data_IF_668660817841
#
_entry.id   IF_668660817841
#
_cell.length_a   1.000
_cell.length_b   1.000
_cell.length_c   1.000
_cell.angle_alpha   90.00
_cell.angle_beta   90.00
_cell.angle_gamma   90.00
#
_symmetry.space_group_name_H-M   'P 1'
#
loop_
_entity.id
_entity.type
_entity.pdbx_description
1 polymer ?
#
# COMPACT_ATOMS: atom_id res chain seq x y z
N UNK A 1 35.20 -36.43 48.32
CA UNK A 1 33.52 -36.43 48.33
C UNK A 1 33.42 -35.94 46.93
N UNK A 2 32.49 -37.35 46.51
CA UNK A 2 32.15 -37.11 45.06
C UNK A 2 30.61 -37.04 45.62
N UNK A 3 29.95 -35.94 45.53
CA UNK A 3 28.29 -35.52 45.55
C UNK A 3 28.01 -36.80 44.83
N UNK A 4 26.92 -36.78 45.54
CA UNK A 4 25.77 -37.79 44.95
C UNK A 4 24.45 -37.17 44.36
N UNK A 5 25.27 -37.14 42.90
CA UNK A 5 24.34 -36.66 42.23
C UNK A 5 22.67 -37.56 41.83
N UNK A 6 21.57 -37.22 42.25
CA UNK A 6 20.81 -37.86 41.87
C UNK A 6 20.52 -38.23 40.64
N UNK A 7 20.69 -39.65 40.33
CA UNK A 7 20.20 -40.51 39.11
C UNK A 7 19.63 -39.75 37.79
N UNK A 8 18.23 -39.06 38.53
CA UNK A 8 17.46 -38.55 37.64
C UNK A 8 18.07 -37.30 36.81
N UNK A 9 19.28 -36.25 37.82
CA UNK A 9 20.49 -35.53 37.13
C UNK A 9 21.06 -35.58 36.19
N UNK A 10 21.64 -36.90 36.45
CA UNK A 10 22.86 -37.32 35.64
C UNK A 10 22.37 -37.88 34.37
N UNK A 11 20.61 -38.48 33.82
CA UNK A 11 20.12 -38.94 32.84
C UNK A 11 19.81 -37.71 32.36
N UNK A 12 18.89 -36.91 33.19
CA UNK A 12 18.71 -35.82 32.37
C UNK A 12 19.84 -34.93 31.48
N UNK A 13 21.63 -34.70 31.88
CA UNK A 13 22.23 -34.31 31.20
C UNK A 13 23.32 -35.39 30.50
N UNK A 14 23.01 -36.22 30.45
CA UNK A 14 23.71 -37.12 28.99
C UNK A 14 22.71 -37.61 27.99
N UNK A 15 21.35 -37.49 28.20
CA UNK A 15 20.50 -37.97 27.25
C UNK A 15 19.36 -36.47 26.59
N UNK A 16 19.79 -35.55 27.09
CA UNK A 16 18.72 -33.92 27.04
C UNK A 16 17.57 -34.35 27.20
N UNK A 17 17.18 -35.35 27.50
CA UNK A 17 16.10 -35.70 28.25
C UNK A 17 15.46 -35.28 29.61
N UNK A 18 14.53 -34.29 29.64
CA UNK A 18 13.75 -33.74 30.82
C UNK A 18 13.06 -34.63 31.82
N UNK A 19 12.55 -35.50 30.69
CA UNK A 19 11.73 -36.13 31.72
C UNK A 19 12.19 -38.01 31.12
N UNK A 20 11.90 -39.53 32.29
CA UNK A 20 12.06 -40.61 31.31
C UNK A 20 10.90 -40.89 30.11
N UNK A 21 10.94 -41.10 29.01
CA UNK A 21 9.96 -42.06 27.97
C UNK A 21 9.34 -43.24 28.63
N UNK A 22 7.99 -43.07 28.63
CA UNK A 22 6.67 -44.15 28.99
C UNK A 22 7.04 -45.15 27.60
N UNK A 23 7.32 -46.09 28.68
CA UNK A 23 7.46 -47.24 27.73
C UNK A 23 5.89 -48.49 27.28
N UNK A 24 5.99 -48.34 26.18
CA UNK A 24 4.57 -49.09 25.62
C UNK A 24 4.45 -50.22 26.57
N UNK A 25 3.03 -50.59 26.85
CA UNK A 25 3.01 -51.57 26.97
C UNK A 25 3.15 -53.04 26.27
N UNK A 26 3.28 -53.03 25.16
CA UNK A 26 3.66 -54.23 24.28
C UNK A 26 5.22 -54.45 24.17
N UNK A 27 6.23 -53.63 25.51
CA UNK A 27 7.31 -53.77 25.48
C UNK A 27 7.77 -55.12 26.42
N UNK A 28 6.52 -55.44 26.78
CA UNK A 28 6.71 -56.42 28.53
C UNK A 28 6.29 -57.98 27.40
N UNK A 29 5.31 -57.69 26.39
CA UNK A 29 5.35 -59.10 25.33
C UNK A 29 6.26 -59.46 23.96
N UNK A 30 7.36 -58.30 24.30
CA UNK A 30 8.65 -58.65 23.39
C UNK A 30 7.97 -58.12 22.12
N UNK A 31 7.11 -57.86 21.69
CA UNK A 31 6.73 -56.90 20.39
C UNK A 31 7.48 -55.11 20.07
N UNK A 32 7.93 -54.87 19.30
CA UNK A 32 8.83 -53.60 18.92
C UNK A 32 7.23 -52.96 18.67
N UNK A 33 7.74 -51.49 19.68
CA UNK A 33 6.29 -50.48 19.43
C UNK A 33 6.54 -50.07 17.88
N UNK A 34 6.10 -50.38 16.88
CA UNK A 34 6.07 -49.91 15.56
C UNK A 34 5.81 -48.30 15.44
N UNK A 35 5.57 -47.39 16.30
CA UNK A 35 5.11 -46.30 16.61
C UNK A 35 6.15 -45.47 17.25
N UNK A 36 7.25 -45.42 17.69
CA UNK A 36 7.17 -44.49 19.11
C UNK A 36 6.52 -43.36 19.48
N UNK A 37 6.00 -43.19 20.11
CA UNK A 37 4.88 -42.20 21.49
C UNK A 37 5.44 -41.23 22.00
N UNK A 38 6.25 -40.46 21.38
CA UNK A 38 6.64 -39.60 22.50
C UNK A 38 6.26 -38.46 23.11
N UNK A 39 5.95 -38.78 24.39
CA UNK A 39 4.92 -37.37 24.92
C UNK A 39 6.19 -36.65 25.91
N UNK A 40 6.22 -35.42 25.45
CA UNK A 40 6.49 -34.49 26.31
C UNK A 40 5.98 -33.62 27.44
N UNK A 41 6.35 -33.72 28.22
CA UNK A 41 5.68 -33.02 29.52
C UNK A 41 6.84 -32.17 30.19
N UNK A 42 5.92 -30.93 30.79
CA UNK A 42 6.77 -30.25 32.12
C UNK A 42 5.73 -29.43 32.20
N UNK A 43 6.06 -28.73 33.21
CA UNK A 43 5.50 -28.20 34.71
C UNK A 43 5.51 -26.59 34.37
N UNK A 44 4.57 -26.00 34.47
CA UNK A 44 4.46 -24.48 34.57
C UNK A 44 3.66 -23.88 35.70
N UNK A 45 4.05 -22.88 36.11
CA UNK A 45 3.39 -22.20 37.28
C UNK A 45 1.46 -22.53 36.94
N UNK A 46 1.32 -21.49 35.80
CA UNK A 46 -0.42 -21.59 35.59
C UNK A 46 -0.73 -22.50 34.23
N UNK A 47 -1.77 -22.64 34.45
CA UNK A 47 -2.33 -24.06 33.25
C UNK A 47 -2.19 -23.02 31.80
N UNK A 48 -2.82 -21.43 31.95
CA UNK A 48 -2.10 -20.59 30.52
C UNK A 48 -0.95 -20.28 30.47
N UNK A 49 0.16 -20.22 31.07
CA UNK A 49 1.90 -20.72 30.81
C UNK A 49 2.05 -21.57 30.62
N UNK A 50 1.09 -22.63 30.58
CA UNK A 50 1.68 -24.57 30.33
C UNK A 50 1.26 -24.59 28.93
N UNK A 51 -0.11 -23.86 28.66
CA UNK A 51 -0.60 -23.96 27.46
C UNK A 51 0.25 -23.27 26.05
N UNK A 52 0.67 -22.04 26.43
CA UNK A 52 1.60 -21.37 25.87
C UNK A 52 2.92 -21.85 25.76
N UNK A 53 3.59 -22.17 26.80
CA UNK A 53 4.62 -22.75 26.30
C UNK A 53 4.85 -24.25 25.78
N UNK A 54 4.00 -25.50 25.29
CA UNK A 54 3.52 -26.35 24.94
C UNK A 54 4.02 -26.18 23.60
N UNK A 55 2.72 -24.73 23.17
CA UNK A 55 2.61 -24.53 21.99
C UNK A 55 3.81 -24.00 21.12
N UNK A 56 4.66 -22.78 22.22
CA UNK A 56 6.06 -22.83 21.56
C UNK A 56 7.07 -23.88 21.19
N UNK A 57 6.90 -24.58 21.95
CA UNK A 57 7.69 -25.73 21.96
C UNK A 57 7.13 -26.82 20.89
N UNK A 58 6.45 -27.04 20.53
CA UNK A 58 5.39 -27.52 20.00
C UNK A 58 5.67 -27.24 18.16
N UNK A 59 5.68 -25.78 18.40
CA UNK A 59 6.23 -25.07 17.48
C UNK A 59 7.83 -25.41 16.99
N UNK A 60 8.75 -25.56 17.36
CA UNK A 60 9.79 -25.61 17.66
C UNK A 60 10.21 -26.92 17.00
N UNK A 61 10.08 -27.67 17.65
CA UNK A 61 10.17 -29.17 17.50
C UNK A 61 9.34 -30.02 15.61
N UNK A 62 8.20 -28.98 15.77
CA UNK A 62 7.69 -29.28 14.42
C UNK A 62 8.57 -28.58 12.79
N UNK A 63 9.16 -27.62 13.40
CA UNK A 63 9.84 -26.21 12.72
C UNK A 63 11.37 -27.00 12.47
N UNK A 64 12.01 -27.31 13.47
CA UNK A 64 13.26 -28.23 13.18
C UNK A 64 14.14 -27.75 13.44
N UNK A 65 15.13 -27.59 13.53
CA UNK A 65 16.38 -27.16 13.97
C UNK A 65 17.08 -26.38 11.87
N UNK A 66 17.17 -24.50 12.30
CA UNK A 66 17.46 -24.00 11.06
C UNK A 66 19.11 -25.02 10.31
N UNK A 67 18.79 -25.31 8.80
CA UNK A 67 20.17 -25.43 8.18
C UNK A 67 21.41 -24.83 8.58
N UNK A 68 21.00 -23.14 8.62
CA UNK A 68 22.26 -22.49 8.81
C UNK A 68 21.59 -21.20 9.71
N UNK A 69 22.78 -20.37 10.56
CA UNK A 69 22.39 -19.32 11.43
C UNK A 69 21.90 -18.63 10.42
N UNK A 70 20.19 -17.83 10.91
CA UNK A 70 19.80 -16.80 10.03
C UNK A 70 20.05 -15.85 10.73
N UNK A 71 20.40 -14.51 10.69
CA UNK A 71 20.15 -12.89 10.77
C UNK A 71 18.86 -12.55 10.96
N UNK A 72 18.06 -12.07 11.59
CA UNK A 72 16.73 -11.14 10.80
C UNK A 72 17.21 -10.19 10.83
N UNK A 73 16.70 -9.29 9.21
CA UNK A 73 17.27 -8.03 8.66
C UNK A 73 16.28 -7.50 8.60
N UNK A 74 15.00 -7.37 9.71
CA UNK A 74 13.82 -6.93 9.79
C UNK A 74 12.63 -7.10 10.05
N UNK A 75 12.13 -6.90 11.47
CA UNK A 75 10.67 -7.04 11.32
C UNK A 75 10.04 -6.02 11.81
N UNK A 76 8.83 -6.11 10.78
CA UNK A 76 7.68 -4.94 11.13
C UNK A 76 6.55 -5.70 11.39
N UNK A 77 5.72 -5.05 12.67
CA UNK A 77 4.85 -5.75 13.04
C UNK A 77 3.72 -4.52 12.78
N UNK A 78 2.78 -4.73 12.70
CA UNK A 78 1.64 -3.67 12.66
C UNK A 78 0.04 -4.09 13.09
N UNK A 79 -0.13 -3.78 14.19
CA UNK A 79 -1.17 -4.01 14.90
C UNK A 79 -2.48 -4.10 13.93
N UNK A 80 -3.24 -5.15 14.17
CA UNK A 80 -4.64 -4.76 13.29
C UNK A 80 -5.66 -3.13 14.25
N UNK A 81 -5.49 -2.85 14.06
CA UNK A 81 -5.96 -2.04 15.29
C UNK A 81 -5.41 -1.10 15.19
N UNK A 82 -4.34 -0.57 14.49
CA UNK A 82 -3.71 0.46 13.49
C UNK A 82 -3.94 0.41 12.03
N UNK A 83 -4.07 -0.70 11.76
CA UNK A 83 -4.66 -1.19 10.26
C UNK A 83 -6.40 -0.26 10.16
N UNK A 84 -7.19 -0.49 10.55
CA UNK A 84 -8.86 -0.06 10.73
C UNK A 84 -8.31 1.61 11.40
N UNK A 85 -7.52 1.87 11.84
CA UNK A 85 -7.52 3.56 12.42
C UNK A 85 -7.43 4.21 10.48
N UNK A 86 -6.26 3.71 10.31
CA UNK A 86 -5.38 3.86 9.16
C UNK A 86 -6.07 4.26 8.16
N UNK A 87 -7.39 2.82 7.30
CA UNK A 87 -8.67 3.04 6.80
C UNK A 87 -9.61 4.40 6.80
N UNK A 88 -9.67 4.61 7.99
CA UNK A 88 -10.49 6.00 8.57
C UNK A 88 -10.01 6.64 8.68
N UNK A 89 -8.45 7.12 8.77
CA UNK A 89 -7.77 8.15 8.56
C UNK A 89 -7.54 8.69 6.93
N UNK A 90 -7.45 7.89 6.21
CA UNK A 90 -7.60 7.92 4.54
C UNK A 90 -8.77 8.37 3.93
N UNK A 91 -9.93 7.61 4.81
CA UNK A 91 -11.02 8.43 4.12
C UNK A 91 -11.29 9.85 4.17
N UNK A 92 -10.93 10.13 5.97
CA UNK A 92 -10.74 11.53 6.47
C UNK A 92 -9.88 12.50 5.33
N UNK A 93 -8.62 11.87 5.33
CA UNK A 93 -7.86 12.85 4.54
C UNK A 93 -8.04 12.94 2.73
N UNK A 94 -8.87 12.05 2.17
CA UNK A 94 -9.03 12.49 0.85
C UNK A 94 -9.99 13.20 0.60
N UNK A 95 -11.26 13.07 1.50
CA UNK A 95 -12.49 13.83 1.58
C UNK A 95 -11.71 15.14 1.95
N UNK A 96 -11.10 15.45 2.79
CA UNK A 96 -10.53 16.60 2.92
C UNK A 96 -9.98 17.40 2.00
N UNK A 97 -8.85 16.37 1.40
CA UNK A 97 -8.26 17.07 0.16
C UNK A 97 -9.31 17.44 -1.21
N UNK A 98 -10.37 16.58 -1.13
CA UNK A 98 -11.38 16.40 -2.58
C UNK A 98 -12.38 18.12 -1.95
N UNK A 99 -12.50 18.24 -1.09
CA UNK A 99 -13.13 19.54 -0.64
C UNK A 99 -12.29 20.58 -0.55
N UNK A 100 -11.04 20.45 0.02
CA UNK A 100 -9.84 21.77 0.40
C UNK A 100 -9.94 21.96 -1.58
N UNK A 101 -9.48 21.27 -2.40
CA UNK A 101 -9.68 21.04 -3.96
C UNK A 101 -11.08 21.76 -4.21
N UNK A 102 -12.23 21.80 -4.13
CA UNK A 102 -13.38 22.52 -4.90
C UNK A 102 -13.99 24.13 -4.27
N UNK A 103 -13.47 24.16 -3.19
CA UNK A 103 -13.45 25.60 -2.31
C UNK A 103 -11.97 26.36 -3.46
N UNK A 104 -10.70 25.68 -3.47
CA UNK A 104 -9.81 26.67 -4.23
C UNK A 104 -10.37 26.64 -5.48
N UNK A 105 -10.85 25.72 -6.15
CA UNK A 105 -11.19 25.80 -7.74
C UNK A 105 -12.77 27.11 -7.73
N UNK A 106 -13.54 26.36 -7.10
CA UNK A 106 -14.78 27.52 -6.24
C UNK A 106 -14.54 28.95 -6.48
N UNK A 107 -13.30 29.23 -5.62
CA UNK A 107 -13.06 30.30 -5.70
C UNK A 107 -12.20 31.24 -6.37
N UNK A 108 -11.37 30.31 -7.60
CA UNK A 108 -10.37 30.82 -8.77
C UNK A 108 -11.42 30.81 -9.50
N UNK A 109 -12.42 30.30 -9.92
CA UNK A 109 -13.24 30.32 -11.08
C UNK A 109 -14.45 31.03 -11.03
N UNK A 110 -15.01 31.37 -9.71
CA UNK A 110 -16.11 31.89 -9.41
C UNK A 110 -17.87 31.18 -10.11
N UNK A 111 -17.48 30.49 -10.84
CA UNK A 111 -18.52 29.68 -12.07
C UNK A 111 -18.45 28.30 -11.69
N UNK A 112 -19.88 27.93 -11.22
CA UNK A 112 -20.22 26.53 -10.76
C UNK A 112 -20.16 25.63 -12.08
N UNK A 113 -20.60 26.44 -13.35
CA UNK A 113 -19.83 25.54 -14.25
C UNK A 113 -19.22 24.68 -15.07
N UNK A 114 -17.94 25.42 -13.94
CA UNK A 114 -16.62 25.10 -14.46
C UNK A 114 -15.94 24.32 -13.22
N UNK A 115 -16.38 24.84 -12.23
CA UNK A 115 -15.71 24.26 -10.91
C UNK A 115 -16.23 22.66 -10.34
N UNK A 116 -17.89 22.27 -11.35
CA UNK A 116 -18.44 20.86 -10.64
C UNK A 116 -18.10 20.23 -12.04
N UNK A 117 -17.42 20.31 -13.10
CA UNK A 117 -16.71 19.31 -13.95
C UNK A 117 -15.36 18.75 -13.46
N UNK A 118 -14.60 19.73 -13.09
CA UNK A 118 -13.44 19.73 -12.17
C UNK A 118 -13.48 19.03 -11.72
N UNK A 119 -14.15 19.23 -10.47
CA UNK A 119 -14.39 17.53 -9.15
C UNK A 119 -15.09 16.62 -9.55
N UNK A 120 -15.83 16.51 -10.05
CA UNK A 120 -16.66 15.56 -10.95
C UNK A 120 -15.41 14.43 -11.52
N UNK A 121 -14.82 14.77 -12.38
CA UNK A 121 -13.63 14.00 -12.84
C UNK A 121 -12.69 13.84 -11.80
N UNK A 122 -12.18 14.65 -11.27
CA UNK A 122 -11.27 14.50 -10.05
C UNK A 122 -11.82 12.97 -9.20
N UNK A 123 -12.64 13.16 -8.90
CA UNK A 123 -13.35 12.20 -8.05
C UNK A 123 -13.89 10.96 -8.97
N UNK A 124 -13.89 10.90 -10.21
CA UNK A 124 -13.86 9.87 -10.82
C UNK A 124 -12.65 9.35 -10.48
N UNK A 125 -11.44 10.50 -11.23
CA UNK A 125 -9.67 9.65 -11.14
C UNK A 125 -9.50 9.16 -10.33
N UNK A 126 -9.71 8.97 -9.01
CA UNK A 126 -9.86 8.43 -7.60
C UNK A 126 -10.38 6.74 -7.85
N UNK A 127 -11.81 6.81 -8.23
CA UNK A 127 -12.17 5.74 -8.44
C UNK A 127 -11.62 4.75 -9.45
N UNK A 128 -10.89 4.90 -10.51
CA UNK A 128 -10.23 4.56 -11.41
C UNK A 128 -8.88 4.22 -11.05
N UNK A 129 -8.42 5.11 -10.47
CA UNK A 129 -6.36 4.50 -9.91
C UNK A 129 -7.29 3.33 -9.09
N UNK A 130 -8.06 3.05 -7.80
CA UNK A 130 -8.55 2.62 -6.85
C UNK A 130 -9.01 1.39 -7.49
N UNK A 131 -9.65 1.32 -8.95
CA UNK A 131 -9.88 0.34 -9.25
C UNK A 131 -8.71 -0.35 -10.26
N UNK A 132 -7.92 0.18 -10.85
CA UNK A 132 -7.03 -0.49 -11.53
C UNK A 132 -5.88 -1.16 -10.31
N UNK A 133 -5.52 -0.29 -9.73
CA UNK A 133 -5.01 -0.70 -8.58
C UNK A 133 -5.56 -1.99 -7.50
N UNK A 134 -6.92 -2.03 -7.58
CA UNK A 134 -7.61 -3.74 -7.55
C UNK A 134 -7.29 -4.71 -8.40
N UNK A 135 -7.17 -4.48 -9.83
CA UNK A 135 -7.23 -5.11 -10.71
C UNK A 135 -5.81 -5.76 -10.64
N UNK A 136 -4.30 -4.97 -10.44
CA UNK A 136 -3.20 -5.45 -10.23
C UNK A 136 -2.79 -6.07 -9.19
N UNK A 137 -3.89 -6.53 -8.32
CA UNK A 137 -3.72 -6.38 -7.11
C UNK A 137 -2.71 -5.89 -6.15
N UNK A 138 -2.42 -4.45 -6.61
CA UNK A 138 -1.32 -3.62 -5.40
C UNK A 138 -1.67 -3.23 -4.31
N UNK A 139 -1.24 -3.65 -3.43
CA UNK A 139 -1.18 -3.32 -2.09
C UNK A 139 -0.98 -1.21 -1.71
N UNK A 140 -2.16 -0.75 -1.27
CA UNK A 140 -1.65 0.39 -1.08
C UNK A 140 -1.46 0.64 0.47
N UNK A 141 -0.18 1.32 0.70
CA UNK A 141 0.90 1.25 2.09
C UNK A 141 0.49 2.80 2.06
N UNK A 142 0.92 3.56 3.05
CA UNK A 142 0.71 4.60 3.45
C UNK A 142 1.56 5.46 2.37
N UNK A 143 2.86 5.70 1.81
CA UNK A 143 3.38 6.10 0.72
C UNK A 143 2.22 6.15 -0.69
N UNK A 144 2.17 4.97 -1.08
CA UNK A 144 0.73 4.72 -2.05
C UNK A 144 -0.10 5.59 -2.13
N UNK A 145 -1.06 6.00 -0.99
CA UNK A 145 -1.81 6.76 -0.99
C UNK A 145 -1.09 8.05 -0.55
N UNK A 146 -0.45 9.23 -0.45
CA UNK A 146 0.51 10.40 -0.50
C UNK A 146 0.89 9.87 -2.07
N UNK A 147 0.95 9.29 -2.89
CA UNK A 147 0.95 9.72 -4.26
C UNK A 147 -0.25 9.16 -5.12
N UNK A 148 -1.57 9.23 -4.37
CA UNK A 148 -3.31 8.91 -4.79
C UNK A 148 -3.40 10.49 -4.98
N UNK A 149 -3.03 11.19 -3.56
CA UNK A 149 -3.13 12.73 -2.83
C UNK A 149 -2.59 13.30 -4.11
N UNK A 150 -1.31 13.48 -4.63
CA UNK A 150 -0.46 13.53 -5.35
C UNK A 150 -1.09 13.71 -6.69
N UNK A 151 -1.87 12.22 -7.27
CA UNK A 151 -2.40 12.42 -8.70
C UNK A 151 -3.47 13.22 -8.59
N UNK A 152 -4.76 13.20 -7.83
CA UNK A 152 -5.84 14.41 -7.63
C UNK A 152 -5.19 16.09 -7.49
N UNK A 153 -4.02 16.37 -6.94
CA UNK A 153 -3.65 17.72 -6.83
C UNK A 153 -3.01 18.27 -8.49
N UNK A 154 -2.13 16.87 -9.24
CA UNK A 154 -2.11 17.24 -10.90
C UNK A 154 -2.99 17.09 -11.51
N UNK A 155 -3.95 16.22 -11.29
CA UNK A 155 -5.06 15.91 -11.99
C UNK A 155 -5.69 17.50 -12.54
N UNK A 156 -5.89 18.07 -11.11
CA UNK A 156 -6.93 19.59 -10.97
C UNK A 156 -5.82 20.32 -11.75
N UNK A 157 -4.37 20.47 -11.10
CA UNK A 157 -3.86 21.25 -11.94
C UNK A 157 -4.01 21.00 -13.74
N UNK A 158 -4.08 19.86 -13.96
CA UNK A 158 -4.01 19.75 -15.65
C UNK A 158 -5.62 20.21 -16.21
N UNK A 159 -6.34 19.95 -15.19
CA UNK A 159 -7.53 20.45 -15.86
C UNK A 159 -8.02 21.98 -15.64
N UNK A 160 -7.35 22.97 -14.56
CA UNK A 160 -6.49 24.54 -14.29
C UNK A 160 -6.28 24.66 -16.00
N UNK A 161 -5.17 23.96 -16.05
CA UNK A 161 -4.51 24.19 -17.30
C UNK A 161 -5.27 24.40 -18.56
N UNK A 162 -6.56 22.82 -19.47
CA UNK A 162 -7.19 23.23 -19.96
C UNK A 162 -8.06 24.28 -19.80
N UNK A 163 -8.70 24.31 -18.66
CA UNK A 163 -9.37 25.58 -18.78
C UNK A 163 -9.12 26.94 -19.05
N UNK A 164 -7.88 27.15 -18.53
CA UNK A 164 -7.54 28.40 -18.65
C UNK A 164 -6.98 28.84 -20.19
N UNK A 165 -6.75 28.21 -20.61
CA UNK A 165 -5.90 28.02 -22.60
C UNK A 165 -7.49 28.01 -23.21
N UNK A 166 -8.12 27.09 -22.77
CA UNK A 166 -9.59 26.72 -23.26
C UNK A 166 -10.52 28.49 -23.18
N UNK A 167 -10.15 28.81 -22.36
CA UNK A 167 -11.04 30.39 -21.62
C UNK A 167 -10.63 31.40 -21.78
N UNK A 168 -9.20 31.34 -22.48
CA UNK A 168 -8.35 32.63 -22.91
C UNK A 168 -8.72 33.22 -23.62
N UNK A 169 -9.50 34.18 -23.90
CA UNK A 169 -10.46 35.47 -24.66
C UNK A 169 -9.47 36.55 -24.29
N UNK A 170 -9.43 37.57 -25.33
CA UNK A 170 -8.99 39.42 -25.43
C UNK A 170 -7.77 39.55 -25.09
N UNK A 171 -6.79 39.12 -24.84
CA UNK A 171 -5.30 40.13 -24.28
C UNK A 171 -4.56 40.09 -25.36
N UNK A 172 -4.56 39.85 -26.70
CA UNK A 172 -3.67 40.13 -27.29
C UNK A 172 -4.02 39.74 -29.22
N UNK A 173 -3.64 40.67 -29.94
CA UNK A 173 -3.96 40.86 -31.31
C UNK A 173 -3.58 39.65 -32.28
N UNK A 174 -2.18 38.85 -31.87
CA UNK A 174 -1.75 37.55 -32.27
C UNK A 174 -2.55 36.36 -32.15
N UNK A 175 -3.23 36.48 -30.48
CA UNK A 175 -4.36 35.01 -30.36
C UNK A 175 -5.28 35.04 -30.59
N UNK A 176 -5.81 35.99 -31.46
CA UNK A 176 -7.40 35.47 -31.99
C UNK A 176 -7.74 35.21 -33.23
N UNK A 177 -6.81 34.09 -33.55
CA UNK A 177 -6.80 33.18 -34.57
C UNK A 177 -6.64 31.83 -34.32
N UNK A 178 -6.59 31.36 -33.59
CA UNK A 178 -6.46 29.81 -32.77
C UNK A 178 -7.69 29.29 -32.82
N UNK A 179 -8.08 28.28 -33.29
CA UNK A 179 -9.28 27.67 -33.00
C UNK A 179 -9.45 26.85 -31.89
N UNK A 180 -10.35 26.67 -31.20
CA UNK A 180 -10.61 26.29 -29.68
C UNK A 180 -9.91 25.06 -29.94
N UNK A 181 -9.39 24.49 -30.88
CA UNK A 181 -9.44 22.63 -31.36
C UNK A 181 -7.42 22.90 -31.04
N UNK A 182 -7.02 24.08 -31.51
CA UNK A 182 -5.39 24.68 -31.64
C UNK A 182 -4.92 24.87 -29.97
N UNK A 183 -6.18 25.45 -28.90
CA UNK A 183 -5.98 25.95 -27.56
C UNK A 183 -5.94 24.71 -26.81
N UNK A 184 -6.85 24.05 -27.29
CA UNK A 184 -7.00 22.36 -26.81
C UNK A 184 -5.30 21.66 -26.83
N UNK A 185 -5.14 21.58 -27.82
CA UNK A 185 -3.79 20.82 -28.25
C UNK A 185 -2.83 21.45 -27.88
N UNK A 186 -2.67 23.15 -27.52
CA UNK A 186 -1.48 23.53 -26.67
C UNK A 186 -1.71 23.22 -25.12
N UNK A 187 -3.22 23.11 -24.70
CA UNK A 187 -2.91 22.30 -23.46
C UNK A 187 -2.38 21.19 -23.02
N UNK A 188 -2.63 20.43 -23.86
CA UNK A 188 -2.23 19.01 -24.01
C UNK A 188 -0.86 18.76 -24.06
N UNK A 189 0.06 19.56 -25.05
CA UNK A 189 1.22 19.78 -25.03
C UNK A 189 2.11 20.09 -23.79
N UNK A 190 1.05 20.99 -22.91
CA UNK A 190 1.92 21.42 -21.56
C UNK A 190 1.59 20.06 -20.27
N UNK A 191 0.56 20.05 -21.12
CA UNK A 191 0.59 18.45 -19.67
C UNK A 191 1.58 17.29 -20.04
N UNK A 192 1.21 16.83 -21.15
CA UNK A 192 2.20 16.34 -21.38
C UNK A 192 3.74 16.50 -21.20
N UNK A 193 4.04 17.54 -21.33
CA UNK A 193 5.56 18.04 -20.99
C UNK A 193 5.72 18.16 -19.68
N UNK A 194 5.05 18.36 -18.42
CA UNK A 194 4.82 18.24 -17.25
C UNK A 194 4.89 17.12 -16.46
N UNK A 195 4.15 16.24 -17.25
CA UNK A 195 3.76 14.89 -17.35
C UNK A 195 5.22 14.02 -17.27
N UNK A 196 6.00 14.18 -18.38
CA UNK A 196 6.81 13.57 -18.77
C UNK A 196 8.24 13.77 -17.55
N UNK A 197 8.35 15.16 -16.94
CA UNK A 197 9.05 15.35 -15.98
C UNK A 197 9.12 14.75 -14.55
N UNK A 198 7.51 14.86 -14.26
CA UNK A 198 6.97 14.02 -12.85
C UNK A 198 7.30 12.50 -12.89
N UNK A 199 7.51 12.04 -14.34
CA UNK A 199 7.33 10.77 -14.38
C UNK A 199 9.18 10.17 -14.15
N UNK A 200 10.39 11.58 -15.00
CA UNK A 200 11.23 11.42 -14.94
C UNK A 200 12.15 11.51 -13.43
N UNK A 201 10.76 12.27 -12.53
CA UNK A 201 11.54 12.38 -10.87
C UNK A 201 11.00 11.22 -10.19
N UNK A 202 10.22 10.46 -10.69
CA UNK A 202 9.60 9.36 -10.17
C UNK A 202 10.17 7.89 -10.29
N UNK A 203 10.91 7.93 -11.67
CA UNK A 203 11.04 6.77 -11.97
C UNK A 203 12.14 5.96 -11.38
N UNK A 204 13.62 7.03 -10.52
CA UNK A 204 14.71 6.78 -9.81
C UNK A 204 13.94 5.90 -8.44
N UNK A 205 13.29 6.66 -7.88
CA UNK A 205 12.23 6.20 -6.60
C UNK A 205 11.73 4.83 -7.12
N UNK A 206 10.78 4.63 -8.05
CA UNK A 206 10.12 3.54 -8.53
C UNK A 206 11.40 2.09 -8.54
N UNK A 207 12.13 2.32 -9.80
CA UNK A 207 13.25 1.14 -9.58
C UNK A 207 14.62 1.23 -8.49
N UNK A 208 15.04 1.98 -7.87
CA UNK A 208 16.04 1.81 -7.26
C UNK A 208 14.61 1.84 -5.64
N UNK A 209 14.96 0.70 -5.06
CA UNK A 209 14.09 0.02 -3.84
C UNK A 209 14.22 0.78 -3.10
N UNK A 210 14.37 2.51 -2.96
CA UNK A 210 13.77 3.17 -1.71
C UNK A 210 12.76 2.75 -0.71
N UNK A 211 12.98 1.95 0.07
CA UNK A 211 11.99 1.14 0.80
C UNK A 211 10.91 1.48 1.13
N UNK A 212 10.60 2.99 1.27
CA UNK A 212 9.38 4.00 2.22
C UNK A 212 8.90 4.67 0.92
N UNK A 213 9.73 4.93 -0.46
CA UNK A 213 8.98 5.87 -0.77
C UNK A 213 8.75 5.03 -2.24
N UNK A 214 8.61 4.03 -2.93
CA UNK A 214 8.60 3.24 -3.82
C UNK A 214 6.98 3.22 -3.98
N UNK A 215 6.25 2.95 -2.88
CA UNK A 215 5.08 3.23 -3.45
C UNK A 215 4.25 4.40 -3.83
N UNK A 216 4.98 5.65 -3.15
CA UNK A 216 4.85 7.04 -3.59
C UNK A 216 4.81 7.14 -4.88
N UNK A 217 5.89 6.62 -5.95
CA UNK A 217 6.74 6.77 -6.80
C UNK A 217 5.27 5.86 -7.74
N UNK A 218 6.04 4.42 -7.68
CA UNK A 218 4.68 3.88 -8.47
C UNK A 218 3.27 4.10 -8.62
N UNK A 219 2.66 4.95 -7.36
CA UNK A 219 1.03 5.10 -7.69
C UNK A 219 0.90 6.63 -8.23
N UNK A 220 1.90 7.53 -8.10
CA UNK A 220 1.85 8.56 -8.74
C UNK A 220 1.92 8.91 -9.97
N UNK A 221 3.16 7.62 -11.04
CA UNK A 221 3.61 7.34 -12.08
C UNK A 221 1.74 6.96 -12.92
N UNK A 222 1.85 5.79 -12.02
CA UNK A 222 0.10 5.23 -12.40
C UNK A 222 -1.12 5.99 -12.33
N UNK A 223 -0.97 6.88 -11.42
CA UNK A 223 -2.41 8.09 -11.53
C UNK A 223 -2.05 9.19 -12.78
N UNK A 224 -0.73 9.44 -12.93
CA UNK A 224 -0.33 10.31 -13.66
C UNK A 224 -0.65 9.97 -15.65
N UNK A 225 -0.53 8.71 -15.26
CA UNK A 225 -0.75 7.64 -16.92
C UNK A 225 -2.20 7.73 -16.76
N UNK A 226 -2.75 7.22 -15.96
CA UNK A 226 -4.71 7.30 -16.12
C UNK A 226 -4.80 8.57 -16.17
N UNK A 227 -4.43 9.48 -16.32
CA UNK A 227 -5.18 10.81 -16.03
C UNK A 227 -4.83 11.67 -17.22
N UNK A 228 -3.70 11.38 -18.17
CA UNK A 228 -3.20 11.56 -19.23
C UNK A 228 -4.04 10.65 -20.56
N UNK A 229 -4.53 9.46 -19.85
CA UNK A 229 -4.85 8.53 -21.08
C UNK A 229 -6.23 8.80 -21.00
N UNK A 230 -7.11 8.79 -20.09
CA UNK A 230 -8.49 8.93 -19.66
C UNK A 230 -9.22 9.93 -19.28
N UNK A 231 -8.35 10.68 -17.96
CA UNK A 231 -9.58 11.61 -17.16
C UNK A 231 -9.33 12.93 -17.84
N UNK A 232 -7.73 13.54 -18.40
CA UNK A 232 -7.45 14.52 -19.28
C UNK A 232 -8.59 14.84 -20.72
N UNK A 233 -8.30 13.75 -21.37
CA UNK A 233 -9.05 13.58 -22.81
C UNK A 233 -10.23 13.70 -22.76
N UNK A 234 -10.87 13.20 -21.85
CA UNK A 234 -12.68 13.42 -21.31
C UNK A 234 -12.61 14.55 -20.15
N UNK A 235 -12.08 15.51 -19.67
CA UNK A 235 -12.25 17.02 -19.43
C UNK A 235 -12.37 17.64 -20.58
N UNK A 236 -11.13 17.63 -21.47
CA UNK A 236 -10.83 17.86 -22.45
C UNK A 236 -12.11 18.35 -23.63
N UNK A 237 -12.81 17.38 -24.10
CA UNK A 237 -13.62 17.19 -24.52
C UNK A 237 -15.15 17.97 -23.91
N UNK A 238 -15.56 17.73 -22.88
CA UNK A 238 -16.23 18.54 -21.57
C UNK A 238 -16.01 20.13 -21.75
N UNK A 239 -14.86 20.41 -21.81
CA UNK A 239 -14.38 22.03 -21.97
C UNK A 239 -14.51 22.52 -23.01
N UNK A 240 -14.38 21.64 -24.43
CA UNK A 240 -15.16 22.28 -25.68
C UNK A 240 -16.67 22.33 -25.93
N UNK A 241 -17.56 21.43 -25.24
CA UNK A 241 -18.70 21.80 -24.81
C UNK A 241 -19.37 22.87 -24.17
N UNK A 242 -18.65 22.87 -23.02
CA UNK A 242 -18.65 24.20 -22.92
C UNK A 242 -18.74 25.69 -23.29
N UNK A 243 -17.54 25.31 -24.06
CA UNK A 243 -17.27 26.85 -24.55
C UNK A 243 -18.38 27.05 -26.15
N UNK A 244 -18.69 25.94 -26.35
CA UNK A 244 -19.39 25.93 -27.63
C UNK A 244 -21.02 26.48 -27.77
N UNK A 245 -21.19 26.72 -25.88
CA UNK A 245 -22.58 26.98 -25.45
C UNK A 245 -22.53 29.13 -25.43
N UNK A 246 -21.65 28.81 -25.01
CA UNK A 246 -21.32 30.07 -24.76
C UNK A 246 -21.03 31.05 -26.03
#
# INVERSE_FOLDING_TARGET
MAENESQSAYFSRVVGLMNSPLLSENLATGEASSTPSYVIQGVSATSEEAIKETSELKIILQSGALPVATEIVGKSFISPTLGSEFIRQVLIAGLAALLAVAAIVFIRYRKIFISVPIIMISFSEIIIILGVASVIHWTIDLAAMAGIIAAIGTGVDHQIVITDESLMEKGGEKRKRKSIKKRVENAFFIIFTSAFTTIGAMAPLAYLSLGMLRGFAVTTIIGLLIGITITRPAYGSIAKIILKNQ
#
